data_IF_266921253705
#
_entry.id   IF_266921253705
#
_cell.length_a   1.000
_cell.length_b   1.000
_cell.length_c   1.000
_cell.angle_alpha   90.00
_cell.angle_beta   90.00
_cell.angle_gamma   90.00
#
_symmetry.space_group_name_H-M   'P 1'
#
loop_
_entity.id
_entity.type
_entity.pdbx_description
1 polymer ?
#
# COMPACT_ATOMS: atom_id res chain seq x y z
N UNK A 1 16.77 2.69 -2.43
CA UNK A 1 16.18 1.93 -3.47
C UNK A 1 15.19 2.29 -2.26
N UNK A 2 13.53 2.45 -3.61
CA UNK A 2 12.21 2.04 -3.08
C UNK A 2 11.94 0.62 -2.42
N UNK A 3 11.66 0.26 -1.87
CA UNK A 3 11.26 -0.74 -1.61
C UNK A 3 9.86 -1.57 -2.41
N UNK A 4 10.28 -2.28 -3.38
CA UNK A 4 10.02 -2.16 -3.79
C UNK A 4 8.98 -3.97 -3.68
N UNK A 5 9.51 -4.68 -2.74
CA UNK A 5 9.19 -5.76 -2.44
C UNK A 5 7.90 -5.47 -1.60
N UNK A 6 7.75 -4.40 -0.41
CA UNK A 6 6.83 -3.93 0.14
C UNK A 6 5.38 -3.89 -0.29
N UNK A 7 5.85 -3.52 -1.60
CA UNK A 7 4.83 -2.58 -2.36
C UNK A 7 3.84 -3.94 -3.37
N UNK A 8 4.85 -4.41 -3.95
CA UNK A 8 4.35 -6.03 -4.16
C UNK A 8 4.01 -6.61 -3.52
N UNK A 9 3.99 -6.40 -2.26
CA UNK A 9 3.53 -7.63 -1.55
C UNK A 9 1.79 -6.83 -0.55
N UNK A 10 2.02 -5.99 -1.00
CA UNK A 10 0.81 -4.94 -1.11
C UNK A 10 -0.59 -5.08 -1.81
N UNK A 11 0.13 -4.82 -3.07
CA UNK A 11 -0.26 -5.52 -4.46
C UNK A 11 -0.88 -6.66 -4.93
N UNK A 12 0.05 -7.61 -3.67
CA UNK A 12 -1.08 -9.14 -4.28
C UNK A 12 -1.93 -9.30 -3.05
N UNK A 13 -2.07 -8.52 -2.06
CA UNK A 13 -3.06 -8.55 -1.11
C UNK A 13 -4.29 -9.10 -1.87
N UNK A 14 -4.96 -9.92 -1.14
CA UNK A 14 -6.99 -10.45 -1.91
C UNK A 14 -7.20 -8.96 -1.56
N UNK A 15 -7.87 -8.32 -0.86
CA UNK A 15 -8.42 -7.55 -0.40
C UNK A 15 -8.04 -6.19 -1.12
N UNK A 16 -6.91 -5.98 -1.49
CA UNK A 16 -6.28 -4.68 -2.44
C UNK A 16 -6.83 -4.75 -3.68
N UNK A 17 -6.32 -6.24 -4.11
CA UNK A 17 -7.32 -6.83 -6.01
C UNK A 17 -8.25 -6.55 -6.04
N UNK A 18 -9.40 -7.21 -4.67
CA UNK A 18 -10.65 -6.81 -4.87
C UNK A 18 -10.90 -5.74 -5.15
N UNK A 19 -10.72 -4.60 -4.34
CA UNK A 19 -10.97 -3.16 -4.46
C UNK A 19 -10.77 -2.81 -5.52
N UNK A 20 -9.45 -3.16 -6.05
CA UNK A 20 -8.88 -2.37 -7.67
C UNK A 20 -10.13 -2.84 -8.81
N UNK A 21 -10.25 -3.90 -9.09
CA UNK A 21 -10.69 -4.70 -9.91
C UNK A 21 -12.23 -4.53 -9.66
N UNK A 22 -12.48 -4.23 -8.64
CA UNK A 22 -14.47 -4.01 -8.03
C UNK A 22 -14.51 -2.40 -8.68
N UNK A 23 -13.43 -1.59 -9.21
CA UNK A 23 -13.84 0.05 -9.45
C UNK A 23 -13.05 0.01 -10.94
N UNK A 24 -13.15 -1.38 -11.80
CA UNK A 24 -12.69 -1.44 -13.25
C UNK A 24 -11.30 -1.16 -13.27
N UNK A 25 -10.26 -1.16 -12.37
CA UNK A 25 -8.84 -0.86 -12.57
C UNK A 25 -7.89 -2.23 -12.54
N UNK A 26 -6.80 -1.83 -13.31
CA UNK A 26 -5.42 -3.19 -13.29
C UNK A 26 -4.96 -2.66 -12.00
N UNK A 27 -5.17 -3.39 -10.69
CA UNK A 27 -4.24 -3.73 -9.62
C UNK A 27 -2.81 -3.33 -9.98
N UNK A 28 -2.16 -3.40 -10.97
CA UNK A 28 -0.90 -3.50 -11.47
C UNK A 28 -0.53 -2.24 -11.68
N UNK A 29 -1.30 -1.39 -12.02
CA UNK A 29 -1.45 -0.02 -13.10
C UNK A 29 -2.04 0.68 -11.89
N UNK A 30 -0.81 1.67 -11.42
CA UNK A 30 -0.77 2.65 -10.36
C UNK A 30 -0.47 4.37 -11.09
N UNK A 31 -1.13 5.08 -10.96
CA UNK A 31 -0.45 6.35 -11.42
C UNK A 31 0.49 7.25 -10.68
N UNK A 32 0.65 7.01 -9.23
CA UNK A 32 1.48 7.55 -7.64
C UNK A 32 1.46 6.76 -7.05
N UNK A 33 2.68 6.00 -6.30
CA UNK A 33 2.71 5.53 -5.33
C UNK A 33 3.74 6.41 -4.32
N UNK A 34 3.12 6.78 -2.84
CA UNK A 34 4.37 7.53 -2.02
C UNK A 34 4.27 6.81 -0.99
N UNK A 35 5.30 6.30 -0.28
CA UNK A 35 5.87 5.43 0.29
C UNK A 35 6.96 6.20 1.49
N UNK A 36 6.24 6.07 3.01
CA UNK A 36 7.21 6.72 4.05
C UNK A 36 7.50 5.55 4.94
N UNK A 37 8.58 5.14 5.18
CA UNK A 37 9.54 4.48 6.49
C UNK A 37 8.89 5.02 7.52
N UNK A 38 8.17 4.79 8.91
CA UNK A 38 8.07 4.95 9.93
C UNK A 38 8.54 4.81 10.68
N UNK A 39 9.63 4.88 11.74
CA UNK A 39 9.88 4.19 13.22
C UNK A 39 9.52 4.17 14.28
N UNK A 40 9.08 3.07 15.10
CA UNK A 40 8.32 3.35 16.52
C UNK A 40 9.41 2.79 16.90
N UNK A 41 10.13 4.02 18.09
CA UNK A 41 11.69 3.86 18.83
C UNK A 41 11.26 3.38 19.91
N UNK A 42 10.04 3.12 20.52
CA UNK A 42 9.51 2.57 21.67
C UNK A 42 9.16 1.37 21.56
N UNK A 43 9.00 0.51 20.66
CA UNK A 43 8.41 -0.89 20.05
C UNK A 43 9.96 -1.56 19.80
N UNK A 44 10.79 -0.84 19.30
CA UNK A 44 12.00 -0.93 18.37
C UNK A 44 11.69 -1.93 16.32
N UNK A 45 10.03 -0.98 16.33
CA UNK A 45 9.53 -2.07 15.17
C UNK A 45 9.51 -0.71 14.10
N UNK A 46 9.67 -1.00 12.87
CA UNK A 46 9.41 -0.20 11.21
C UNK A 46 8.45 -0.90 10.48
N UNK A 47 7.89 0.16 10.42
CA UNK A 47 6.45 0.19 9.36
C UNK A 47 6.41 1.19 7.60
N UNK A 48 6.16 0.66 6.78
CA UNK A 48 6.28 1.58 5.94
C UNK A 48 4.52 1.84 5.63
N UNK A 49 3.75 3.16 5.70
CA UNK A 49 2.83 3.49 4.82
C UNK A 49 2.76 3.85 3.40
N UNK A 50 1.76 3.25 2.98
CA UNK A 50 2.01 3.05 1.13
C UNK A 50 0.81 3.74 0.81
N UNK A 51 0.81 5.21 0.32
CA UNK A 51 -0.26 5.39 -0.12
C UNK A 51 -0.29 5.24 -2.00
N UNK A 52 -1.35 4.74 -2.41
CA UNK A 52 -1.31 4.68 -4.07
C UNK A 52 -2.88 5.38 -4.37
N UNK A 53 -2.29 6.12 -5.63
CA UNK A 53 -3.28 6.64 -6.43
C UNK A 53 -3.62 6.55 -7.94
N UNK A 54 -4.59 5.95 -7.96
CA UNK A 54 -4.79 4.99 -9.52
C UNK A 54 -5.61 6.59 -10.76
N UNK A 55 -5.37 8.10 -10.21
CA UNK A 55 -5.08 8.91 -10.98
C UNK A 55 -6.75 9.07 -11.60
N UNK A 56 -7.51 8.79 -11.24
CA UNK A 56 -8.87 8.72 -11.83
C UNK A 56 -9.31 10.39 -12.01
N UNK A 57 -9.44 11.37 -12.89
CA UNK A 57 -9.50 12.97 -13.21
C UNK A 57 -11.13 12.93 -12.40
N UNK A 58 -11.47 13.60 -11.74
CA UNK A 58 -12.41 13.65 -10.86
C UNK A 58 -13.21 12.86 -9.73
N UNK A 59 -12.02 11.83 -9.15
CA UNK A 59 -12.45 10.91 -8.60
C UNK A 59 -11.24 10.65 -7.87
N UNK A 60 -10.99 11.49 -6.69
CA UNK A 60 -10.10 11.07 -5.64
C UNK A 60 -10.69 9.79 -4.63
N UNK A 61 -11.07 8.93 -5.49
CA UNK A 61 -12.28 8.19 -4.56
C UNK A 61 -11.71 6.50 -4.57
N UNK A 62 -10.14 6.56 -5.13
CA UNK A 62 -9.84 5.19 -5.45
C UNK A 62 -7.81 5.21 -4.93
N UNK A 63 -8.04 6.11 -3.64
CA UNK A 63 -6.66 6.11 -2.90
C UNK A 63 -6.72 4.77 -1.89
N UNK A 64 -5.10 3.66 -2.01
CA UNK A 64 -5.42 3.14 -0.85
C UNK A 64 -4.60 3.31 0.10
N UNK A 65 -4.55 3.13 1.33
CA UNK A 65 -3.08 3.17 2.30
C UNK A 65 -3.04 2.39 3.14
N UNK A 66 -2.17 1.72 2.72
CA UNK A 66 -1.98 0.62 3.16
C UNK A 66 -0.41 0.81 4.20
N UNK A 67 -0.59 0.02 5.80
CA UNK A 67 0.73 0.27 6.59
C UNK A 67 1.09 -1.19 6.94
N UNK A 68 1.99 -1.44 6.89
CA UNK A 68 3.25 -2.95 6.78
C UNK A 68 4.55 -2.89 7.46
N UNK A 69 4.23 -3.43 8.82
CA UNK A 69 4.95 -3.83 9.12
C UNK A 69 6.57 -4.77 8.96
N UNK A 70 7.50 -4.27 9.27
CA UNK A 70 8.85 -4.75 8.42
C UNK A 70 9.38 -5.92 9.09
N UNK A 71 9.66 -6.93 9.28
CA UNK A 71 9.68 -7.97 10.18
C UNK A 71 11.02 -8.48 10.06
N UNK A 72 11.76 -8.68 8.29
CA UNK A 72 12.85 -8.28 7.81
C UNK A 72 12.50 -7.54 6.56
N UNK A 73 14.36 -7.91 5.92
CA UNK A 73 14.40 -7.26 4.69
C UNK A 73 13.50 -7.46 3.69
N UNK A 74 13.19 -9.18 3.60
CA UNK A 74 11.83 -9.11 2.25
C UNK A 74 10.41 -9.91 3.26
N UNK A 75 10.53 -9.55 4.37
CA UNK A 75 9.06 -10.11 5.21
C UNK A 75 8.43 -9.12 5.36
N UNK A 76 7.24 -8.94 5.75
CA UNK A 76 6.48 -7.74 5.63
C UNK A 76 5.16 -8.48 5.96
N UNK A 77 4.15 -7.95 7.32
CA UNK A 77 3.35 -8.02 7.95
C UNK A 77 1.68 -7.10 7.40
N UNK A 78 1.39 -7.24 6.61
CA UNK A 78 0.17 -5.92 6.71
C UNK A 78 -0.52 -5.68 8.10
N UNK A 79 -0.57 -4.53 8.27
CA UNK A 79 -1.32 -4.20 9.50
C UNK A 79 -2.56 -3.85 9.54
N UNK A 80 -2.62 -2.68 8.65
CA UNK A 80 -3.72 -2.04 8.27
C UNK A 80 -3.87 -1.75 6.81
N UNK A 81 -4.89 -1.54 5.89
CA UNK A 81 -5.16 -1.37 4.93
C UNK A 81 -6.68 -0.91 4.71
N UNK A 82 -7.08 0.42 4.08
CA UNK A 82 -7.94 1.74 3.91
C UNK A 82 -8.14 1.73 2.38
N UNK A 83 -9.60 1.81 2.06
CA UNK A 83 -9.78 2.00 0.73
C UNK A 83 -10.78 3.35 0.67
N UNK A 84 -10.35 4.63 0.41
CA UNK A 84 -10.99 5.82 0.05
C UNK A 84 -11.29 6.05 -1.44
N UNK A 85 -12.37 6.15 -1.84
CA UNK A 85 -14.35 6.57 -1.61
C UNK A 85 -14.50 7.45 -1.84
#
# INVERSE_FOLDING_TARGET
MLPTNAIQFIMQAPQFIAHIQSNGLDPNICHEINIRLINDEVNNISYFDVYFDYGMPGNGTKDVIATVKIIDIDQFQLVNIKFRS
#
